data_IF_079192379893
#
_entry.id   IF_079192379893
#
_cell.length_a   1.000
_cell.length_b   1.000
_cell.length_c   1.000
_cell.angle_alpha   90.00
_cell.angle_beta   90.00
_cell.angle_gamma   90.00
#
_symmetry.space_group_name_H-M   'P 1'
#
loop_
_entity.id
_entity.type
_entity.pdbx_description
1 polymer ?
#
# COMPACT_ATOMS: atom_id res chain seq x y z
N UNK A 1 -38.61 5.61 -6.74
CA UNK A 1 -38.24 5.69 -6.38
C UNK A 1 -37.16 5.00 -6.03
N UNK A 2 -37.06 4.69 -5.55
CA UNK A 2 -36.08 3.88 -5.04
C UNK A 2 -35.74 4.03 -5.52
N UNK A 3 -34.95 3.75 -5.69
CA UNK A 3 -34.11 3.55 -6.12
C UNK A 3 -33.56 3.94 -6.16
N UNK A 4 -33.46 4.40 -5.83
CA UNK A 4 -32.21 5.12 -5.50
C UNK A 4 -31.28 4.29 -4.06
N UNK A 5 -31.84 3.90 -3.80
CA UNK A 5 -31.29 3.37 -2.70
C UNK A 5 -30.19 2.37 -2.89
N UNK A 6 -29.87 2.58 -4.05
CA UNK A 6 -28.58 1.89 -4.56
C UNK A 6 -27.76 2.81 -4.49
N UNK A 7 -26.76 3.29 -3.32
CA UNK A 7 -25.70 4.21 -3.54
C UNK A 7 -24.66 4.05 -3.86
N UNK A 8 -24.43 2.57 -4.49
CA UNK A 8 -22.85 1.97 -4.59
C UNK A 8 -22.89 2.23 -5.80
N UNK A 9 -23.93 2.65 -7.34
CA UNK A 9 -23.70 2.67 -8.23
C UNK A 9 -22.71 4.35 -8.81
N UNK A 10 -22.18 4.87 -7.55
CA UNK A 10 -21.56 5.78 -8.37
C UNK A 10 -20.18 5.21 -8.61
N UNK A 11 -19.36 5.41 -10.01
CA UNK A 11 -17.86 4.57 -9.51
C UNK A 11 -17.08 5.73 -8.98
N UNK A 12 -15.79 5.19 -8.29
CA UNK A 12 -14.72 5.62 -8.25
C UNK A 12 -13.91 6.23 -9.14
N UNK A 13 -13.86 7.73 -8.93
CA UNK A 13 -13.66 9.12 -9.68
C UNK A 13 -11.79 9.25 -9.40
N UNK A 14 -10.89 8.52 -10.21
CA UNK A 14 -9.58 8.91 -10.11
C UNK A 14 -9.70 10.58 -9.42
N UNK A 15 -8.81 10.94 -8.56
CA UNK A 15 -8.23 12.05 -8.03
C UNK A 15 -9.06 12.90 -7.04
N UNK A 16 -10.71 12.02 -7.26
CA UNK A 16 -11.28 12.82 -6.46
C UNK A 16 -11.70 11.75 -4.99
N UNK A 17 -12.37 12.68 -3.86
CA UNK A 17 -12.40 11.87 -2.94
C UNK A 17 -13.55 11.62 -3.02
N UNK A 18 -14.26 10.73 -2.99
CA UNK A 18 -15.60 10.10 -3.48
C UNK A 18 -16.20 9.53 -2.08
N UNK A 19 -15.11 8.91 -1.53
CA UNK A 19 -15.38 7.72 -0.20
C UNK A 19 -14.71 8.80 1.25
N UNK A 20 -15.53 7.95 2.47
CA UNK A 20 -15.03 8.34 3.35
C UNK A 20 -13.95 8.17 3.86
N UNK A 21 -12.78 8.27 4.67
CA UNK A 21 -11.67 7.72 5.42
C UNK A 21 -12.20 7.04 6.35
N UNK A 22 -11.69 6.19 6.76
CA UNK A 22 -11.93 4.92 7.99
C UNK A 22 -10.90 4.54 8.37
N UNK A 23 -10.76 5.48 9.69
CA UNK A 23 -9.20 5.22 10.28
C UNK A 23 -9.49 3.37 10.94
N UNK A 24 -8.76 2.51 10.83
CA UNK A 24 -8.82 1.21 12.05
C UNK A 24 -7.21 1.03 13.03
N UNK A 25 -7.41 0.78 14.10
CA UNK A 25 -6.10 0.87 15.14
C UNK A 25 -5.69 -0.07 15.25
N UNK A 26 -4.53 -0.96 14.72
CA UNK A 26 -3.99 -2.10 15.03
C UNK A 26 -2.51 -2.13 15.67
N UNK A 27 -2.66 -2.96 17.15
CA UNK A 27 -1.52 -3.18 17.25
C UNK A 27 -0.23 -4.07 16.53
N UNK A 28 0.97 -3.59 16.86
CA UNK A 28 1.72 -4.55 15.90
C UNK A 28 1.65 -6.45 15.98
N UNK A 29 1.30 -6.25 17.45
CA UNK A 29 1.07 -7.44 17.95
C UNK A 29 0.06 -8.04 17.00
N UNK A 30 -1.36 -7.06 17.33
CA UNK A 30 -2.03 -7.91 16.47
C UNK A 30 -1.70 -8.31 14.63
N UNK A 31 -0.96 -7.31 14.23
CA UNK A 31 -0.72 -7.78 12.92
C UNK A 31 0.11 -8.74 12.33
N UNK A 32 0.59 -9.16 13.30
CA UNK A 32 1.90 -10.11 13.21
C UNK A 32 0.89 -11.58 13.44
N UNK A 33 -0.22 -11.21 14.46
CA UNK A 33 -1.11 -12.52 14.20
C UNK A 33 -1.65 -12.85 13.06
N UNK A 34 -2.53 -11.70 12.17
CA UNK A 34 -3.24 -11.71 11.51
C UNK A 34 -2.99 -10.38 10.05
N UNK A 35 -1.70 -11.21 9.29
CA UNK A 35 -1.26 -10.17 8.71
C UNK A 35 -2.62 -9.63 7.63
N UNK A 36 -3.13 -10.95 6.75
CA UNK A 36 -4.07 -10.85 5.95
C UNK A 36 -5.34 -10.02 6.10
N UNK A 37 -5.73 -10.39 7.49
CA UNK A 37 -6.65 -9.40 7.79
C UNK A 37 -6.82 -7.78 7.89
N UNK A 38 -5.62 -7.94 8.03
CA UNK A 38 -5.00 -6.27 7.52
C UNK A 38 -4.94 -5.45 6.15
N UNK A 39 -4.21 -6.33 5.51
CA UNK A 39 -4.05 -6.60 4.40
C UNK A 39 -5.57 -6.24 3.47
N UNK A 40 -6.29 -7.18 3.85
CA UNK A 40 -7.56 -7.25 3.51
C UNK A 40 -8.90 -5.86 3.61
N UNK A 41 -7.95 -5.50 4.77
CA UNK A 41 -8.96 -4.23 4.79
C UNK A 41 -8.61 -3.37 4.24
N UNK A 42 -7.27 -2.93 4.23
CA UNK A 42 -6.97 -1.94 3.11
C UNK A 42 -7.19 -1.95 1.64
N UNK A 43 -7.77 -3.15 1.19
CA UNK A 43 -8.74 -3.47 -0.34
C UNK A 43 -9.68 -2.44 -0.63
N UNK A 44 -10.34 -2.26 0.41
CA UNK A 44 -11.50 -1.09 0.18
C UNK A 44 -11.08 0.25 0.53
N UNK A 45 -11.65 0.93 -0.99
CA UNK A 45 -11.01 2.67 -0.59
C UNK A 45 -10.99 3.27 0.41
N UNK A 46 -10.17 4.25 0.76
CA UNK A 46 -11.08 5.17 2.28
C UNK A 46 -10.35 4.15 3.72
N UNK A 47 -10.12 3.04 3.46
CA UNK A 47 -9.71 2.24 4.55
C UNK A 47 -8.18 2.65 4.81
N UNK A 48 -7.94 3.07 6.17
CA UNK A 48 -6.31 3.15 6.53
C UNK A 48 -6.64 2.42 7.87
N UNK A 49 -5.28 2.07 7.81
CA UNK A 49 -4.78 1.19 8.88
C UNK A 49 -3.54 2.46 10.12
N UNK A 50 -3.51 2.61 11.17
CA UNK A 50 -3.47 3.05 11.97
C UNK A 50 -2.50 2.36 13.06
N UNK A 51 -1.14 1.77 13.07
CA UNK A 51 -0.17 1.17 13.98
C UNK A 51 0.02 1.39 14.71
N UNK A 52 -0.20 1.52 16.29
CA UNK A 52 -0.14 1.56 17.32
C UNK A 52 1.28 1.08 17.96
N UNK A 53 1.53 1.63 18.60
CA UNK A 53 3.16 1.15 19.39
C UNK A 53 3.09 1.94 20.95
N UNK A 54 3.12 0.97 21.59
CA UNK A 54 3.18 1.17 23.39
C UNK A 54 1.95 2.36 23.69
N UNK A 55 0.65 1.84 22.88
CA UNK A 55 -0.38 3.05 22.95
C UNK A 55 -0.66 4.51 22.07
N UNK A 56 0.52 4.21 21.46
CA UNK A 56 0.26 6.00 20.38
C UNK A 56 0.29 5.30 19.40
N UNK A 57 -0.20 6.53 18.34
CA UNK A 57 -0.33 6.15 16.94
C UNK A 57 0.93 6.29 16.41
N UNK A 58 1.86 5.22 15.46
CA UNK A 58 2.91 5.24 15.33
C UNK A 58 3.21 5.43 13.73
N UNK A 59 2.33 4.69 13.21
CA UNK A 59 2.46 4.41 11.13
C UNK A 59 0.73 4.72 10.73
N UNK A 60 0.88 5.20 9.49
CA UNK A 60 -0.15 4.90 8.98
C UNK A 60 -0.36 4.06 7.51
N UNK A 61 -0.68 2.89 7.38
CA UNK A 61 -0.89 2.35 5.96
C UNK A 61 -2.14 2.43 5.22
N UNK A 62 -1.96 2.73 3.94
CA UNK A 62 -3.42 3.20 3.01
C UNK A 62 -3.06 2.71 1.71
N UNK A 63 -3.84 2.54 0.88
CA UNK A 63 -3.71 1.95 -0.85
C UNK A 63 -2.72 3.15 -1.55
N UNK A 64 -2.23 3.12 -2.56
CA UNK A 64 -1.69 3.89 -3.06
C UNK A 64 -2.58 5.15 -3.55
N UNK A 65 -3.95 4.72 -3.92
CA UNK A 65 -4.99 5.81 -4.53
C UNK A 65 -5.54 6.21 -3.26
N UNK A 66 -5.75 5.53 -2.13
CA UNK A 66 -5.99 6.51 -1.00
C UNK A 66 -5.30 7.37 -1.54
N UNK A 67 -3.86 7.72 -1.00
CA UNK A 67 -2.80 8.11 -0.46
C UNK A 67 -2.88 9.34 -1.62
N UNK A 68 -3.24 9.26 -3.33
CA UNK A 68 -3.20 9.66 -4.04
C UNK A 68 -4.26 11.05 -4.30
N UNK A 69 -5.07 10.21 -3.64
CA UNK A 69 -6.43 11.10 -3.73
C UNK A 69 -6.09 12.59 -2.41
N UNK A 70 -5.95 12.17 -1.58
CA UNK A 70 -5.47 12.57 -0.36
C UNK A 70 -3.83 14.03 -0.11
N UNK A 71 -3.20 13.78 -1.62
CA UNK A 71 -2.21 14.01 -2.03
C UNK A 71 -2.94 15.80 -2.42
N UNK A 72 -3.78 15.48 -3.05
CA UNK A 72 -4.18 17.02 -3.85
C UNK A 72 -3.62 17.14 -5.14
N UNK A 73 -2.38 15.99 -5.63
CA UNK A 73 -2.08 15.61 -6.35
C UNK A 73 -2.27 14.25 -7.33
N UNK A 74 -3.11 13.74 -7.81
CA UNK A 74 -3.82 12.51 -7.81
C UNK A 74 -2.40 11.92 -8.85
N UNK A 75 -2.63 12.71 -10.00
CA UNK A 75 -1.47 11.91 -11.33
C UNK A 75 -0.23 12.04 -10.91
N UNK A 76 0.55 13.08 -10.27
CA UNK A 76 1.84 13.19 -9.88
C UNK A 76 2.42 12.25 -8.72
N UNK A 77 1.45 11.85 -8.15
CA UNK A 77 1.16 10.94 -6.77
C UNK A 77 1.54 9.17 -7.04
N UNK A 78 0.57 9.15 -8.35
CA UNK A 78 0.66 7.72 -9.03
C UNK A 78 2.01 7.63 -9.70
N UNK A 79 2.20 8.84 -10.47
CA UNK A 79 3.22 8.23 -11.03
C UNK A 79 4.79 8.29 -10.19
N UNK A 80 4.41 8.74 -9.59
CA UNK A 80 5.69 9.04 -8.26
C UNK A 80 5.80 7.60 -7.83
N UNK A 81 4.74 7.08 -7.42
CA UNK A 81 4.72 6.16 -6.92
C UNK A 81 4.96 5.01 -7.71
N UNK A 82 4.51 4.83 -8.89
CA UNK A 82 5.10 3.89 -10.16
C UNK A 82 6.62 3.82 -10.43
N UNK A 83 7.09 5.30 -10.66
CA UNK A 83 8.21 5.38 -10.94
C UNK A 83 9.50 4.61 -9.46
N UNK A 84 9.07 5.01 -8.31
CA UNK A 84 9.83 4.27 -7.00
C UNK A 84 9.64 2.80 -7.36
N UNK A 85 8.29 1.99 -7.63
CA UNK A 85 8.31 1.14 -7.10
C UNK A 85 8.89 0.06 -8.84
N UNK A 86 9.05 0.40 -9.80
CA UNK A 86 10.06 0.40 -10.79
C UNK A 86 11.15 0.92 -10.45
N UNK A 87 11.86 1.40 -9.88
CA UNK A 87 13.45 1.49 -9.36
C UNK A 87 13.36 0.64 -8.63
N UNK A 88 12.63 0.20 -7.62
CA UNK A 88 12.94 -0.94 -6.58
C UNK A 88 12.83 -1.94 -7.38
N UNK A 89 11.90 -2.00 -8.09
CA UNK A 89 12.13 -3.63 -8.63
C UNK A 89 13.43 -3.97 -9.75
N UNK A 90 13.86 -2.97 -10.30
CA UNK A 90 15.35 -2.84 -10.85
C UNK A 90 15.97 -3.01 -9.61
N UNK A 91 16.53 -2.40 -9.11
CA UNK A 91 17.24 -2.66 -7.62
C UNK A 91 17.34 -4.18 -7.05
N UNK A 92 15.64 -4.78 -7.11
CA UNK A 92 16.58 -5.81 -6.23
C UNK A 92 16.54 -6.93 -7.07
N UNK A 93 15.84 -6.99 -8.72
CA UNK A 93 16.71 -7.87 -10.07
C UNK A 93 17.81 -7.91 -9.61
N UNK A 94 18.97 -6.45 -9.19
CA UNK A 94 20.07 -6.18 -9.72
C UNK A 94 20.51 -6.56 -8.26
N UNK A 95 20.33 -6.49 -7.25
CA UNK A 95 20.82 -7.38 -6.18
C UNK A 95 21.06 -8.87 -6.43
N UNK A 96 19.42 -9.57 -6.48
CA UNK A 96 19.72 -11.15 -6.82
C UNK A 96 20.72 -11.54 -8.14
N UNK A 97 20.93 -10.64 -9.03
CA UNK A 97 21.90 -11.17 -10.13
C UNK A 97 23.15 -10.81 -9.41
N UNK A 98 23.60 -10.26 -8.54
CA UNK A 98 25.04 -9.88 -7.89
C UNK A 98 24.81 -10.98 -6.94
N UNK A 99 23.79 -11.44 -6.09
CA UNK A 99 24.05 -12.83 -5.53
C UNK A 99 24.64 -14.18 -5.88
N UNK A 100 24.02 -14.06 -7.02
CA UNK A 100 23.89 -15.47 -7.97
C UNK A 100 25.30 -15.77 -8.88
N UNK A 101 26.06 -14.23 -9.13
CA UNK A 101 27.35 -13.93 -9.61
C UNK A 101 28.04 -14.50 -8.47
N UNK A 102 27.86 -13.87 -7.07
CA UNK A 102 28.90 -14.23 -5.82
C UNK A 102 29.28 -15.40 -5.11
N UNK A 103 27.71 -16.44 -5.79
CA UNK A 103 27.71 -17.74 -5.40
C UNK A 103 28.16 -18.35 -6.11
N UNK A 104 28.30 -18.22 -7.85
CA UNK A 104 28.94 -18.61 -8.88
C UNK A 104 30.39 -18.76 -8.56
N UNK A 105 30.76 -17.10 -8.37
CA UNK A 105 32.29 -17.03 -8.15
C UNK A 105 33.14 -18.10 -6.90
N UNK A 106 32.21 -18.41 -6.14
CA UNK A 106 32.45 -18.85 -4.70
C UNK A 106 32.47 -20.81 -4.96
N UNK A 107 32.11 -20.70 -5.93
CA UNK A 107 31.75 -22.50 -6.36
C UNK A 107 32.78 -22.20 -7.34
N UNK A 108 32.92 -21.81 -8.30
CA UNK A 108 34.42 -21.64 -9.00
C UNK A 108 35.75 -21.12 -8.94
N UNK A 109 35.35 -20.39 -7.73
CA UNK A 109 37.21 -20.18 -7.68
C UNK A 109 37.50 -20.40 -6.22
N UNK A 110 37.13 -21.86 -5.86
CA UNK A 110 38.07 -23.16 -5.03
C UNK A 110 38.75 -23.60 -5.39
#
# INVERSE_FOLDING_TARGET
MSDNSDPITIPHQPGKLDFQIVEKEVSVTQFRRKPSAVWAYLETAGHVIIFTRRGKRDRAIMSIETHACLSGDYEKTMREAEEAAAKWRAERKTRRQKAKEAKQHDLCGS
#
